data_IF_711629481291
#
_entry.id   IF_711629481291
#
_cell.length_a   1.000
_cell.length_b   1.000
_cell.length_c   1.000
_cell.angle_alpha   90.00
_cell.angle_beta   90.00
_cell.angle_gamma   90.00
#
_symmetry.space_group_name_H-M   'P 1'
#
loop_
_entity.id
_entity.type
_entity.pdbx_description
1 polymer ?
#
# COMPACT_ATOMS: atom_id res chain seq x y z
N UNK A 1 2.06 36.29 -5.69
CA UNK A 1 1.33 35.82 -5.94
C UNK A 1 1.60 34.63 -6.62
N UNK A 2 1.90 34.86 -8.09
CA UNK A 2 2.14 33.70 -9.01
C UNK A 2 3.23 33.19 -8.99
N UNK A 3 4.28 33.45 -8.42
CA UNK A 3 5.03 32.34 -7.98
C UNK A 3 4.37 31.15 -7.08
N UNK A 4 3.93 31.38 -6.22
CA UNK A 4 3.85 30.26 -4.92
C UNK A 4 2.46 29.48 -6.16
N UNK A 5 1.61 30.00 -6.74
CA UNK A 5 0.71 29.05 -7.71
C UNK A 5 1.37 28.43 -8.94
N UNK A 6 2.51 29.20 -9.19
CA UNK A 6 3.51 28.58 -10.32
C UNK A 6 4.17 26.98 -9.41
N UNK A 7 4.50 26.79 -8.22
CA UNK A 7 5.06 25.76 -7.56
C UNK A 7 4.10 24.88 -7.06
N UNK A 8 2.85 25.25 -6.76
CA UNK A 8 1.65 24.51 -6.01
C UNK A 8 1.65 23.92 -7.70
N UNK A 9 0.98 24.34 -8.66
CA UNK A 9 0.70 23.62 -9.90
C UNK A 9 1.83 22.67 -10.11
N UNK A 10 3.23 23.02 -10.07
CA UNK A 10 4.33 21.93 -10.60
C UNK A 10 4.19 20.78 -9.29
N UNK A 11 3.85 20.93 -8.14
CA UNK A 11 4.16 19.91 -7.33
C UNK A 11 2.63 18.83 -7.44
N UNK A 12 1.50 19.67 -7.25
CA UNK A 12 -0.03 18.59 -8.07
C UNK A 12 0.46 18.04 -9.29
N UNK A 13 1.52 18.21 -10.12
CA UNK A 13 1.49 18.27 -11.89
C UNK A 13 2.57 16.54 -12.01
N UNK A 14 3.76 17.14 -10.31
CA UNK A 14 4.97 16.27 -10.68
C UNK A 14 4.46 14.57 -10.46
N UNK A 15 4.98 13.47 -11.19
CA UNK A 15 4.71 11.99 -11.04
C UNK A 15 5.82 11.53 -9.91
N UNK A 16 5.33 11.23 -9.07
CA UNK A 16 6.53 10.14 -8.05
C UNK A 16 6.99 9.06 -8.25
N UNK A 17 8.00 8.88 -7.61
CA UNK A 17 8.82 7.78 -7.40
C UNK A 17 8.13 7.61 -6.15
N UNK A 18 7.42 6.13 -5.94
CA UNK A 18 7.12 5.98 -4.49
C UNK A 18 8.39 4.64 -3.99
N UNK A 19 9.11 5.06 -3.22
CA UNK A 19 10.89 4.69 -3.00
C UNK A 19 10.94 3.44 -2.03
N UNK A 20 9.55 3.54 -1.53
CA UNK A 20 9.15 2.15 -0.21
C UNK A 20 7.95 1.82 -0.08
N UNK A 21 7.79 0.54 -0.57
CA UNK A 21 5.96 0.48 -0.70
C UNK A 21 6.35 -0.95 0.04
N UNK A 22 5.31 -1.55 0.21
CA UNK A 22 4.54 -2.89 0.64
C UNK A 22 4.11 -3.58 -0.20
N UNK A 23 4.33 -4.80 -0.58
CA UNK A 23 2.86 -5.53 -1.14
C UNK A 23 1.67 -5.54 -1.42
N UNK A 24 0.20 -5.61 -2.37
CA UNK A 24 -1.23 -5.28 -2.13
C UNK A 24 -1.19 -6.99 -1.69
N UNK A 25 -2.15 -7.33 -0.93
CA UNK A 25 -2.90 -8.38 -1.01
C UNK A 25 -4.61 -8.61 -1.64
N UNK A 26 -4.25 -9.86 -1.64
CA UNK A 26 -5.92 -10.19 -2.33
C UNK A 26 -6.85 -9.59 -1.19
N UNK A 27 -8.31 -9.19 -1.91
CA UNK A 27 -9.31 -9.06 -1.64
C UNK A 27 -9.51 -9.80 -0.23
N UNK A 28 -9.98 -11.18 -0.22
CA UNK A 28 -9.84 -12.03 0.61
C UNK A 28 -8.56 -12.16 1.57
N UNK A 29 -7.66 -11.58 1.88
CA UNK A 29 -6.23 -11.45 3.14
C UNK A 29 -6.91 -11.11 4.01
N UNK A 30 -6.29 -11.50 5.59
CA UNK A 30 -6.50 -11.39 6.47
C UNK A 30 -5.85 -10.05 6.91
N UNK A 31 -5.13 -9.26 6.32
CA UNK A 31 -5.31 -7.95 6.55
C UNK A 31 -6.29 -7.01 5.99
N UNK A 32 -6.70 -6.31 7.22
CA UNK A 32 -8.08 -5.18 7.23
C UNK A 32 -7.72 -4.59 6.35
N UNK A 33 -8.40 -3.89 5.34
CA UNK A 33 -8.28 -3.10 4.23
C UNK A 33 -8.31 -1.45 5.14
N UNK A 34 -9.31 -1.36 6.37
CA UNK A 34 -9.25 -0.42 7.05
C UNK A 34 -7.57 0.45 7.66
N UNK A 35 -6.83 -0.99 7.72
CA UNK A 35 -5.50 -0.14 8.31
C UNK A 35 -5.13 0.48 7.47
N UNK A 36 -5.09 0.75 6.16
CA UNK A 36 -4.58 1.70 5.29
C UNK A 36 -4.99 2.59 6.02
N UNK A 37 -5.95 2.84 6.62
CA UNK A 37 -6.30 4.80 7.04
C UNK A 37 -5.22 5.60 8.61
N UNK A 38 -4.84 4.06 8.74
CA UNK A 38 -3.93 4.67 10.00
C UNK A 38 -2.72 3.74 10.51
N UNK A 39 -2.29 2.60 9.53
CA UNK A 39 -1.33 1.27 9.68
C UNK A 39 -2.05 0.42 10.53
N UNK A 40 -2.65 0.85 12.09
CA UNK A 40 -2.85 -0.08 12.52
C UNK A 40 -4.63 0.28 13.20
N UNK A 41 -5.55 -0.51 13.08
CA UNK A 41 -6.76 -0.10 14.28
C UNK A 41 -6.70 -0.41 15.28
N UNK A 42 -6.80 0.76 15.68
CA UNK A 42 -7.00 0.57 17.12
C UNK A 42 -8.46 1.08 17.39
N UNK A 43 -8.68 1.23 18.45
CA UNK A 43 -9.96 1.68 19.47
C UNK A 43 -10.52 3.22 18.94
N UNK A 44 -9.05 3.93 19.12
CA UNK A 44 -8.86 5.74 18.89
C UNK A 44 -9.00 5.50 17.12
N UNK A 45 -8.87 4.84 16.36
CA UNK A 45 -8.42 5.38 15.06
C UNK A 45 -9.48 5.92 14.39
N UNK A 46 -10.63 5.91 14.17
CA UNK A 46 -11.54 6.67 13.71
C UNK A 46 -11.86 7.90 14.07
N UNK A 47 -11.05 8.05 14.95
CA UNK A 47 -11.01 9.56 15.46
C UNK A 47 -9.57 10.60 15.04
N UNK A 48 -8.70 9.85 14.75
CA UNK A 48 -7.54 10.50 14.32
C UNK A 48 -7.80 10.87 12.86
N UNK A 49 -6.86 11.80 12.40
CA UNK A 49 -7.08 13.19 11.44
C UNK A 49 -6.50 12.38 9.93
N UNK A 50 -5.39 11.29 10.20
CA UNK A 50 -5.34 10.55 9.07
C UNK A 50 -6.58 9.53 8.74
N UNK A 51 -7.17 9.05 9.60
CA UNK A 51 -8.12 7.89 9.10
C UNK A 51 -9.59 8.57 8.55
N UNK A 52 -9.70 9.93 9.35
CA UNK A 52 -10.51 11.07 8.68
C UNK A 52 -10.30 11.61 7.21
N UNK A 53 -9.33 11.97 6.82
CA UNK A 53 -8.72 12.55 5.77
C UNK A 53 -8.60 11.66 5.20
N UNK A 54 -7.99 9.96 5.33
CA UNK A 54 -7.83 8.90 4.33
C UNK A 54 -9.41 8.34 3.80
N UNK A 55 -10.46 8.38 4.47
CA UNK A 55 -11.86 8.15 4.52
C UNK A 55 -12.55 8.63 3.52
N UNK A 56 -12.29 10.26 3.69
CA UNK A 56 -12.86 11.35 2.69
C UNK A 56 -11.98 11.19 0.93
N UNK A 57 -10.77 11.07 1.27
CA UNK A 57 -10.25 11.00 -0.14
C UNK A 57 -10.49 9.84 -0.67
N UNK A 58 -10.93 8.59 -0.25
CA UNK A 58 -10.98 7.36 -0.61
C UNK A 58 -12.38 7.54 -1.08
N UNK A 59 -13.30 8.06 -0.52
CA UNK A 59 -14.92 8.21 -0.42
C UNK A 59 -15.07 9.06 -2.10
N UNK A 60 -14.41 10.12 -2.48
CA UNK A 60 -14.05 10.75 -3.48
C UNK A 60 -13.53 10.17 -4.67
N UNK A 61 -12.53 9.28 -4.34
CA UNK A 61 -12.05 8.24 -5.63
C UNK A 61 -12.80 7.02 -5.98
N UNK A 62 -13.20 6.50 -4.86
CA UNK A 62 -14.45 5.50 -5.83
C UNK A 62 -15.81 5.77 -5.44
N UNK A 63 -16.23 7.19 -5.44
CA UNK A 63 -17.45 7.88 -6.03
C UNK A 63 -18.66 7.50 -4.53
N UNK A 64 -18.04 7.45 -3.21
CA UNK A 64 -19.08 6.35 -2.36
C UNK A 64 -19.63 7.60 -1.67
N UNK A 65 -20.44 7.27 -1.25
CA UNK A 65 -20.79 7.88 -0.13
C UNK A 65 -19.80 8.00 1.13
N UNK A 66 -19.72 9.52 1.96
CA UNK A 66 -18.87 9.38 3.29
C UNK A 66 -19.00 7.90 4.23
N UNK A 67 -18.75 6.99 3.99
CA UNK A 67 -18.48 6.03 5.19
C UNK A 67 -18.21 4.85 5.05
N UNK A 68 -17.76 3.78 6.06
CA UNK A 68 -16.78 2.68 5.71
C UNK A 68 -17.73 1.81 4.85
N UNK A 69 -19.20 1.36 5.29
CA UNK A 69 -19.77 0.26 5.00
C UNK A 69 -20.13 0.92 3.05
N UNK A 70 -19.94 2.04 2.80
CA UNK A 70 -19.98 2.26 0.78
C UNK A 70 -18.94 2.08 0.44
N UNK A 71 -17.62 2.30 1.14
CA UNK A 71 -16.25 2.62 0.52
C UNK A 71 -16.12 1.30 0.31
N UNK A 72 -16.36 -0.39 1.22
CA UNK A 72 -16.11 -1.54 1.17
C UNK A 72 -16.97 -1.98 0.23
N UNK A 73 -18.49 -1.23 0.25
CA UNK A 73 -18.75 -2.02 -0.82
C UNK A 73 -18.29 -1.79 -2.61
N UNK A 74 -18.29 -0.40 -2.52
CA UNK A 74 -17.78 0.35 -3.78
C UNK A 74 -16.27 -0.48 -4.30
N UNK A 75 -15.60 -0.99 -3.69
CA UNK A 75 -14.21 -1.80 -3.55
C UNK A 75 -14.64 -3.06 -3.89
N UNK A 76 -15.37 -3.74 -3.48
CA UNK A 76 -15.84 -4.99 -3.66
C UNK A 76 -16.34 -4.80 -5.35
N UNK A 77 -17.27 -4.33 -5.51
CA UNK A 77 -17.48 -3.84 -6.40
C UNK A 77 -16.45 -3.49 -7.84
N UNK A 78 -15.95 -2.76 -7.53
CA UNK A 78 -15.03 -2.17 -8.31
C UNK A 78 -13.69 -3.62 -9.07
N UNK A 79 -13.69 -4.55 -7.77
CA UNK A 79 -12.36 -4.99 -7.76
C UNK A 79 -10.63 -4.93 -7.47
N UNK A 80 -10.14 -5.41 -7.09
CA UNK A 80 -8.79 -5.22 -6.47
C UNK A 80 -8.14 -4.65 -7.66
N UNK A 81 -7.59 -4.90 -8.91
CA UNK A 81 -7.30 -4.04 -9.93
C UNK A 81 -7.26 -2.76 -9.89
N UNK A 82 -9.21 -3.09 -10.48
CA UNK A 82 -9.80 -1.68 -10.56
C UNK A 82 -9.49 -0.56 -9.69
N UNK A 83 -9.91 -0.92 -8.11
CA UNK A 83 -9.73 0.08 -7.20
C UNK A 83 -8.17 0.45 -6.91
N UNK A 84 -7.27 -0.76 -7.01
CA UNK A 84 -5.65 -0.08 -7.34
C UNK A 84 -5.65 0.59 -8.27
N UNK A 85 -6.14 0.45 -9.39
CA UNK A 85 -4.98 1.38 -10.84
C UNK A 85 -6.28 2.75 -10.76
N UNK A 86 -7.15 2.97 -10.03
CA UNK A 86 -7.59 4.68 -9.25
C UNK A 86 -6.87 4.84 -8.79
N UNK A 87 -6.29 4.14 -7.35
CA UNK A 87 -5.51 5.07 -6.33
C UNK A 87 -4.30 5.68 -7.27
N UNK A 88 -3.20 4.55 -7.66
CA UNK A 88 -2.25 5.14 -8.47
C UNK A 88 -2.23 5.90 -9.58
N UNK A 89 -3.65 6.23 -10.34
CA UNK A 89 -3.45 6.87 -11.04
C UNK A 89 -3.89 8.20 -10.60
N UNK A 90 -4.20 8.86 -9.32
CA UNK A 90 -4.83 9.63 -8.96
C UNK A 90 -3.22 10.14 -8.30
N UNK A 91 -2.71 9.28 -7.33
CA UNK A 91 -1.23 9.68 -6.37
C UNK A 91 -0.50 9.85 -7.66
N UNK A 92 -0.54 9.53 -9.48
CA UNK A 92 0.72 9.72 -10.40
C UNK A 92 2.00 8.99 -10.10
N UNK A 93 1.90 8.30 -9.42
CA UNK A 93 2.99 6.55 -9.39
C UNK A 93 3.82 6.71 -10.43
N UNK A 94 4.61 6.88 -11.25
CA UNK A 94 5.47 6.71 -12.33
C UNK A 94 6.21 5.62 -11.67
N UNK A 95 6.63 5.34 -10.73
CA UNK A 95 7.77 4.25 -10.67
C UNK A 95 7.29 3.72 -8.85
N UNK A 96 7.31 2.39 -8.53
CA UNK A 96 6.89 1.80 -7.22
C UNK A 96 8.32 0.63 -7.00
N UNK A 97 8.89 1.14 -5.83
CA UNK A 97 9.75 0.02 -5.02
C UNK A 97 9.47 -0.24 -3.90
N UNK A 98 9.51 -2.21 -4.12
CA UNK A 98 8.43 -3.03 -3.33
C UNK A 98 9.53 -3.43 -2.61
N UNK A 99 9.39 -3.17 -1.40
CA UNK A 99 9.75 -4.51 -0.31
C UNK A 99 9.24 -5.26 0.54
N UNK A 100 9.67 -6.54 -0.45
CA UNK A 100 8.82 -7.73 0.02
C UNK A 100 9.09 -8.75 0.86
N UNK A 101 9.88 -8.18 2.01
CA UNK A 101 10.41 -9.14 3.82
C UNK A 101 9.30 -9.30 3.93
N UNK A 102 7.92 -8.34 4.09
CA UNK A 102 6.78 -8.41 4.99
C UNK A 102 6.21 -9.72 4.83
N UNK A 103 6.00 -10.69 5.84
CA UNK A 103 5.21 -11.78 5.44
C UNK A 103 3.43 -11.17 5.62
N UNK A 104 2.91 -11.22 4.65
CA UNK A 104 1.36 -10.51 4.98
C UNK A 104 1.02 -12.35 4.08
N UNK A 105 -0.29 -12.22 4.48
CA UNK A 105 -1.09 -13.20 3.69
C UNK A 105 -1.51 -12.83 2.09
N UNK A 106 -1.70 -13.88 1.36
CA UNK A 106 -2.40 -13.27 -0.21
C UNK A 106 -1.31 -12.32 -0.69
N UNK A 107 -0.08 -11.91 -0.39
CA UNK A 107 0.68 -10.76 -1.03
C UNK A 107 0.71 -11.13 -2.56
N UNK A 108 0.70 -10.53 -3.18
CA UNK A 108 0.55 -10.43 -4.69
C UNK A 108 2.09 -9.93 -5.23
N UNK A 109 2.47 -10.68 -5.84
CA UNK A 109 3.81 -10.76 -6.87
C UNK A 109 4.38 -9.51 -7.43
N UNK A 110 5.43 -9.25 -7.64
CA UNK A 110 5.72 -7.94 -8.29
C UNK A 110 5.08 -8.00 -10.02
N UNK A 111 5.00 -8.77 -10.29
CA UNK A 111 4.53 -8.42 -11.85
C UNK A 111 3.10 -7.97 -12.33
N UNK A 112 2.40 -8.61 -10.48
CA UNK A 112 0.88 -8.09 -10.61
C UNK A 112 1.13 -6.50 -10.47
N UNK A 113 1.80 -5.80 -10.02
CA UNK A 113 2.07 -4.45 -9.36
C UNK A 113 2.87 -3.90 -10.69
N UNK A 114 3.20 -4.65 -12.08
CA UNK A 114 3.69 -3.89 -13.94
C UNK A 114 2.92 -3.65 -14.30
N UNK A 115 1.74 -4.23 -13.81
CA UNK A 115 0.27 -3.97 -14.20
C UNK A 115 -0.54 -2.87 -13.73
N UNK A 116 0.48 -2.27 -12.95
CA UNK A 116 -0.39 -0.81 -12.49
C UNK A 116 0.69 0.97 -12.84
N UNK A 117 1.65 0.23 -12.74
CA UNK A 117 2.79 1.11 -13.04
C UNK A 117 3.70 0.94 -13.68
N UNK A 118 4.33 2.10 -15.00
CA UNK A 118 5.37 1.83 -15.42
C UNK A 118 6.73 1.18 -15.07
N UNK A 119 7.10 1.21 -14.05
CA UNK A 119 8.39 0.61 -13.80
C UNK A 119 8.01 0.02 -12.02
N UNK A 120 8.16 -0.86 -11.67
CA UNK A 120 8.53 -1.63 -10.68
C UNK A 120 9.50 -2.38 -10.22
N UNK A 121 10.31 -1.73 -8.74
CA UNK A 121 11.62 -2.60 -8.29
C UNK A 121 11.41 -3.09 -7.22
N UNK A 122 12.82 -4.29 -7.28
CA UNK A 122 12.08 -4.55 -5.47
C UNK A 122 13.76 -4.00 -4.77
N UNK A 123 13.09 -3.91 -3.47
CA UNK A 123 14.15 -3.51 -2.40
C UNK A 123 14.60 -5.06 -1.67
N UNK A 124 15.62 -5.05 -1.57
CA UNK A 124 16.13 -6.38 -0.77
C UNK A 124 16.34 -6.54 0.53
N UNK A 125 15.70 -6.41 1.69
CA UNK A 125 15.36 -6.57 3.08
C UNK A 125 16.85 -7.22 3.41
N UNK A 126 17.84 -6.45 3.69
CA UNK A 126 19.23 -7.34 4.09
C UNK A 126 19.28 -8.11 5.47
N UNK A 127 18.50 -7.79 6.62
CA UNK A 127 18.07 -8.37 7.59
C UNK A 127 17.01 -10.03 7.24
N UNK A 128 16.42 -10.19 6.25
CA UNK A 128 15.98 -11.05 5.93
C UNK A 128 16.79 -12.12 5.39
N UNK A 129 18.00 -11.41 4.28
CA UNK A 129 19.32 -11.93 3.65
C UNK A 129 20.21 -13.13 4.58
N UNK A 130 19.89 -11.72 5.83
CA UNK A 130 21.31 -12.27 7.45
C UNK A 130 20.77 -13.79 7.75
N UNK A 131 19.36 -13.45 8.56
CA UNK A 131 18.71 -14.20 9.21
C UNK A 131 18.85 -15.77 8.33
N UNK A 132 18.43 -15.93 6.81
CA UNK A 132 18.66 -16.92 6.04
C UNK A 132 20.18 -17.44 6.33
N UNK A 133 20.97 -16.44 6.14
CA UNK A 133 22.41 -16.93 6.49
C UNK A 133 22.64 -17.43 7.57
N UNK A 134 22.83 -17.37 8.74
CA UNK A 134 22.40 -17.61 10.07
C UNK A 134 21.93 -18.41 10.36
N UNK A 135 20.79 -19.23 9.83
CA UNK A 135 20.06 -20.33 10.07
C UNK A 135 20.60 -21.52 9.03
N UNK A 136 21.77 -21.44 8.26
CA UNK A 136 22.35 -21.87 7.24
C UNK A 136 23.97 -22.30 7.87
N UNK A 137 24.40 -21.59 8.50
CA UNK A 137 25.56 -21.69 9.42
C UNK A 137 25.89 -22.21 10.78
N UNK A 138 24.34 -21.54 11.57
CA UNK A 138 24.05 -21.69 13.43
C UNK A 138 23.37 -23.10 13.49
N UNK A 139 22.39 -23.53 12.41
CA UNK A 139 21.67 -24.87 12.58
C UNK A 139 21.63 -25.45 13.53
N UNK A 140 20.83 -24.77 14.59
CA UNK A 140 20.24 -24.47 16.31
C UNK A 140 20.00 -26.10 15.88
N UNK A 141 20.24 -27.27 16.53
CA UNK A 141 20.03 -28.55 16.19
C UNK A 141 18.37 -28.58 17.29
N UNK A 142 17.81 -29.15 16.61
CA UNK A 142 16.02 -29.32 16.89
C UNK A 142 16.43 -29.87 17.98
N UNK A 143 16.47 -29.71 19.22
CA UNK A 143 16.42 -30.31 20.73
C UNK A 143 15.13 -31.07 20.47
N UNK A 144 14.32 -31.62 20.03
CA UNK A 144 13.30 -32.48 20.14
C UNK A 144 12.72 -33.02 21.53
N UNK A 145 11.55 -32.41 22.28
CA UNK A 145 11.33 -33.16 23.45
C UNK A 145 11.38 -34.70 23.81
#
# INVERSE_FOLDING_TARGET
MDAFEELKRAVERVEIVDAHAHNIVALDSTVPFLSCFSGDILPDSPHTLDFKRSLDEICELYGSSLSLDSVQESRERLGLASSAAICFKAARIAALLLDDGIKLDKTLDIKWHESLVPTVGRILQVEHVAEKILDRVFKVPQISP
#
